data_IF_906125869592
#
_entry.id   IF_906125869592
#
_cell.length_a   1.000
_cell.length_b   1.000
_cell.length_c   1.000
_cell.angle_alpha   90.00
_cell.angle_beta   90.00
_cell.angle_gamma   90.00
#
_symmetry.space_group_name_H-M   'P 1'
#
loop_
_entity.id
_entity.type
_entity.pdbx_description
1 polymer ?
#
# COMPACT_ATOMS: atom_id res chain seq x y z
N UNK A 1 14.78 -27.03 -25.45
CA UNK A 1 13.83 -28.00 -24.73
C UNK A 1 14.07 -28.99 -24.41
N UNK A 2 14.54 -29.42 -23.35
CA UNK A 2 14.60 -30.91 -23.26
C UNK A 2 13.25 -31.66 -22.29
N UNK A 3 12.49 -32.60 -23.03
CA UNK A 3 11.72 -33.56 -22.62
C UNK A 3 11.68 -33.73 -21.47
N UNK A 4 10.49 -33.71 -20.78
CA UNK A 4 9.79 -34.25 -19.28
C UNK A 4 10.07 -35.46 -19.17
N UNK A 5 11.05 -36.59 -19.58
CA UNK A 5 10.72 -37.53 -18.85
C UNK A 5 9.96 -37.78 -17.50
N UNK A 6 8.69 -38.56 -17.44
CA UNK A 6 7.70 -38.81 -16.40
C UNK A 6 8.92 -39.73 -15.52
N UNK A 7 9.74 -39.21 -14.65
CA UNK A 7 10.21 -40.18 -13.50
C UNK A 7 9.02 -40.94 -13.00
N UNK A 8 8.71 -42.23 -13.44
CA UNK A 8 7.68 -43.00 -12.56
C UNK A 8 8.25 -42.61 -11.04
N UNK A 9 8.99 -42.10 -10.34
CA UNK A 9 9.62 -42.69 -8.70
C UNK A 9 9.83 -41.12 -8.14
N UNK A 10 8.82 -40.25 -8.26
CA UNK A 10 8.44 -38.73 -7.60
C UNK A 10 6.86 -39.04 -6.98
N UNK A 11 7.42 -38.55 -5.62
CA UNK A 11 5.61 -38.39 -4.87
C UNK A 11 5.80 -36.97 -5.31
N UNK A 12 4.09 -36.91 -5.68
CA UNK A 12 3.50 -35.71 -6.09
C UNK A 12 2.22 -35.20 -5.04
N UNK A 13 2.40 -33.96 -4.96
CA UNK A 13 1.10 -33.22 -4.17
C UNK A 13 0.37 -31.91 -4.63
N UNK A 14 -0.22 -31.90 -5.00
CA UNK A 14 -1.23 -30.61 -5.71
C UNK A 14 -2.02 -29.93 -4.99
N UNK A 15 -1.83 -28.92 -4.46
CA UNK A 15 -3.11 -27.88 -4.13
C UNK A 15 -2.99 -26.88 -4.80
N UNK A 16 -4.62 -26.28 -5.15
CA UNK A 16 -5.08 -25.18 -5.81
C UNK A 16 -4.96 -23.79 -4.82
N UNK A 17 -4.51 -22.77 -4.85
CA UNK A 17 -4.75 -22.02 -4.33
C UNK A 17 -6.59 -20.85 -4.80
N UNK A 18 -7.28 -20.62 -3.47
CA UNK A 18 -8.39 -20.35 -4.21
C UNK A 18 -8.03 -18.43 -4.35
N UNK A 19 -9.08 -17.76 -4.57
CA UNK A 19 -9.32 -16.78 -5.39
C UNK A 19 -9.27 -15.96 -4.45
N UNK A 20 -9.91 -16.33 -2.60
CA UNK A 20 -9.72 -15.95 -1.53
C UNK A 20 -8.40 -15.76 -0.79
N UNK A 21 -7.60 -16.34 -1.37
CA UNK A 21 -6.56 -16.46 -0.42
C UNK A 21 -5.43 -15.69 -1.58
N UNK A 22 -5.51 -15.52 -2.11
CA UNK A 22 -4.58 -14.43 -3.19
C UNK A 22 -5.18 -13.02 -3.29
N UNK A 23 -6.40 -12.76 -3.41
CA UNK A 23 -7.69 -11.64 -3.58
C UNK A 23 -7.26 -11.06 -5.30
N UNK A 24 -7.04 -12.20 -6.04
CA UNK A 24 -7.19 -11.74 -7.28
C UNK A 24 -5.20 -11.42 -7.48
N UNK A 25 -3.99 -11.67 -6.65
CA UNK A 25 -2.87 -10.77 -6.58
C UNK A 25 -1.87 -12.27 -7.10
N UNK A 26 -1.34 -11.59 -7.87
CA UNK A 26 -0.17 -12.71 -8.82
C UNK A 26 1.13 -12.59 -7.51
N UNK A 27 1.07 -11.20 -7.09
CA UNK A 27 2.17 -10.89 -5.98
C UNK A 27 2.19 -11.76 -5.04
N UNK A 28 0.42 -11.15 -4.37
CA UNK A 28 0.12 -12.43 -3.37
C UNK A 28 0.40 -14.01 -3.29
N UNK A 29 0.09 -14.47 -4.35
CA UNK A 29 0.25 -16.16 -4.53
C UNK A 29 1.90 -15.84 -4.23
N UNK A 30 2.83 -15.38 -5.03
CA UNK A 30 4.02 -15.24 -4.88
C UNK A 30 4.87 -15.39 -3.30
N UNK A 31 3.94 -14.56 -2.60
CA UNK A 31 3.98 -14.36 -0.99
C UNK A 31 3.77 -15.86 -0.08
N UNK A 32 2.56 -15.99 -0.74
CA UNK A 32 2.54 -17.35 -0.34
C UNK A 32 3.27 -18.31 -0.15
N UNK A 33 4.04 -18.37 -1.39
CA UNK A 33 4.87 -19.45 -1.57
C UNK A 33 6.18 -19.19 -0.85
N UNK A 34 6.61 -17.77 -0.98
CA UNK A 34 8.09 -17.92 0.53
C UNK A 34 7.26 -17.85 1.66
N UNK A 35 5.94 -17.75 2.07
CA UNK A 35 5.75 -17.83 3.33
C UNK A 35 5.91 -19.64 3.75
N UNK A 36 5.13 -20.50 2.82
CA UNK A 36 5.57 -22.19 2.69
C UNK A 36 6.93 -22.37 2.87
N UNK A 37 7.81 -21.99 1.63
CA UNK A 37 9.57 -22.04 1.64
C UNK A 37 9.93 -21.23 3.19
N UNK A 38 9.43 -20.28 3.76
CA UNK A 38 10.30 -20.34 4.67
C UNK A 38 10.48 -21.31 6.18
N UNK A 39 8.72 -21.71 6.32
CA UNK A 39 8.77 -23.12 7.15
C UNK A 39 9.11 -24.27 6.21
N UNK A 40 9.08 -24.47 5.41
CA UNK A 40 10.22 -25.79 4.83
C UNK A 40 11.41 -26.25 5.49
N UNK A 41 11.67 -27.27 5.98
CA UNK A 41 13.13 -27.26 5.82
C UNK A 41 14.18 -27.08 4.31
N UNK A 42 15.20 -26.50 4.12
CA UNK A 42 16.28 -26.01 3.80
C UNK A 42 15.91 -26.89 2.52
N UNK A 43 16.18 -28.51 2.62
CA UNK A 43 16.48 -29.64 1.72
C UNK A 43 15.11 -29.61 0.86
N UNK A 44 13.41 -29.07 1.27
CA UNK A 44 12.78 -29.47 0.71
C UNK A 44 12.14 -28.42 0.09
N UNK A 45 12.97 -26.88 0.28
CA UNK A 45 12.10 -25.64 -0.23
C UNK A 45 12.32 -25.79 -1.77
N UNK A 46 13.20 -26.47 -2.51
CA UNK A 46 13.24 -26.36 -4.04
C UNK A 46 12.77 -27.21 -4.45
N UNK A 47 11.92 -28.27 -3.79
CA UNK A 47 11.01 -29.20 -4.13
C UNK A 47 9.41 -28.53 -4.11
N UNK A 48 8.94 -27.29 -4.35
CA UNK A 48 7.78 -26.48 -4.06
C UNK A 48 7.72 -25.95 -5.47
N UNK A 49 6.95 -25.81 -6.15
CA UNK A 49 7.18 -24.77 -7.24
C UNK A 49 5.61 -24.34 -7.34
N UNK A 50 5.25 -23.31 -8.32
CA UNK A 50 4.16 -22.20 -8.87
C UNK A 50 3.74 -23.09 -10.30
N UNK A 51 2.72 -23.79 -10.32
CA UNK A 51 2.34 -23.87 -12.15
C UNK A 51 0.95 -23.28 -12.16
N UNK A 52 1.08 -21.96 -12.69
CA UNK A 52 -0.16 -20.59 -12.53
C UNK A 52 -0.99 -20.43 -11.15
N UNK A 53 -2.08 -21.16 -10.74
CA UNK A 53 -2.42 -21.17 -9.95
C UNK A 53 -2.08 -22.56 -8.39
N UNK A 54 -1.96 -23.37 -9.02
CA UNK A 54 -1.57 -24.53 -8.52
C UNK A 54 0.12 -24.50 -7.78
N UNK A 55 0.12 -25.45 -7.11
CA UNK A 55 1.54 -25.49 -5.81
C UNK A 55 1.47 -27.13 -6.29
N UNK A 56 2.60 -27.14 -6.38
CA UNK A 56 3.14 -28.68 -6.57
C UNK A 56 4.15 -29.12 -5.53
N UNK A 57 4.29 -30.22 -4.73
CA UNK A 57 5.45 -30.71 -3.96
C UNK A 57 6.06 -31.44 -4.71
N UNK A 58 6.86 -31.86 -5.44
CA UNK A 58 7.74 -32.95 -6.04
C UNK A 58 9.37 -33.65 -5.19
N UNK A 59 9.24 -34.47 -4.79
CA UNK A 59 10.39 -35.28 -4.38
C UNK A 59 10.21 -36.79 -4.62
N UNK A 60 11.85 -37.27 -4.79
CA UNK A 60 11.63 -38.74 -4.57
C UNK A 60 11.39 -39.51 -3.49
N UNK A 61 10.86 -40.59 -4.00
CA UNK A 61 10.22 -41.63 -3.62
C UNK A 61 11.01 -42.32 -2.43
N UNK A 62 12.61 -42.36 -2.34
CA UNK A 62 13.21 -42.38 -1.07
C UNK A 62 12.95 -41.86 -0.22
N UNK A 63 12.39 -40.60 -0.16
CA UNK A 63 12.06 -39.75 1.18
C UNK A 63 10.58 -39.05 1.39
N UNK A 64 10.28 -40.06 1.18
CA UNK A 64 8.83 -40.25 1.77
C UNK A 64 8.52 -39.81 3.01
N UNK A 65 9.07 -40.31 4.06
CA UNK A 65 9.10 -39.52 5.16
C UNK A 65 9.11 -37.73 5.47
N UNK A 66 10.32 -37.62 4.32
CA UNK A 66 10.31 -36.03 4.32
C UNK A 66 9.02 -35.48 3.60
N UNK A 67 8.55 -36.16 2.73
CA UNK A 67 7.68 -35.38 1.78
C UNK A 67 5.86 -35.38 2.41
N UNK A 68 5.92 -36.14 3.53
CA UNK A 68 4.84 -36.37 4.39
C UNK A 68 4.46 -35.01 5.36
N UNK A 69 5.93 -34.77 6.06
CA UNK A 69 6.32 -33.75 6.84
C UNK A 69 6.25 -32.80 6.31
N UNK A 70 6.67 -32.53 4.56
CA UNK A 70 6.46 -31.47 3.70
C UNK A 70 4.77 -31.20 3.32
N UNK A 71 4.48 -32.13 2.99
CA UNK A 71 2.53 -32.26 2.81
C UNK A 71 2.30 -31.77 4.09
N UNK A 72 2.44 -32.09 5.53
CA UNK A 72 1.57 -31.73 6.23
C UNK A 72 1.91 -30.24 6.78
N UNK A 73 2.56 -29.60 6.81
CA UNK A 73 3.64 -28.26 6.47
C UNK A 73 2.49 -27.27 5.57
N UNK A 74 2.66 -27.44 4.56
CA UNK A 74 1.77 -26.89 3.39
C UNK A 74 0.64 -26.72 3.50
N UNK A 75 -0.06 -27.90 3.63
CA UNK A 75 -1.66 -28.40 4.00
C UNK A 75 -1.70 -27.15 4.85
N UNK A 76 -1.09 -27.39 6.35
CA UNK A 76 -1.47 -26.12 7.49
C UNK A 76 -1.21 -24.49 6.29
N UNK A 77 -0.27 -24.38 5.93
CA UNK A 77 -0.23 -22.94 5.69
C UNK A 77 -1.12 -22.63 4.63
N UNK A 78 -1.21 -23.79 3.79
CA UNK A 78 -2.38 -23.27 2.58
C UNK A 78 -4.01 -22.76 3.45
N UNK A 79 -4.66 -23.87 4.89
CA UNK A 79 -5.81 -23.55 5.20
C UNK A 79 -5.47 -22.39 5.89
N UNK A 80 -4.15 -21.66 6.63
CA UNK A 80 -4.01 -20.46 7.25
C UNK A 80 -3.74 -19.22 5.65
N UNK A 81 -3.72 -19.59 4.87
CA UNK A 81 -3.21 -18.53 3.65
C UNK A 81 -4.28 -16.92 3.22
N UNK A 82 -5.48 -17.52 3.54
CA UNK A 82 -6.68 -16.37 3.39
C UNK A 82 -6.23 -15.30 4.85
N UNK A 83 -5.95 -16.08 5.89
CA UNK A 83 -6.07 -15.14 6.72
C UNK A 83 -4.35 -14.45 7.33
N UNK A 84 -3.20 -14.71 6.42
CA UNK A 84 -2.17 -13.79 6.21
C UNK A 84 -2.04 -12.60 5.74
N UNK A 85 -1.46 -11.71 6.63
CA UNK A 85 -1.53 -10.43 6.83
C UNK A 85 -1.11 -10.17 5.57
N UNK A 86 -1.55 -8.56 4.87
CA UNK A 86 -1.07 -8.03 3.49
C UNK A 86 -0.12 -7.39 3.60
N UNK A 87 1.06 -7.67 3.00
CA UNK A 87 2.30 -6.62 2.64
C UNK A 87 1.79 -5.55 1.84
N UNK A 88 2.94 -4.39 2.05
CA UNK A 88 2.73 -3.17 1.04
C UNK A 88 2.58 -3.45 -0.31
N UNK A 89 3.33 -4.56 -0.59
CA UNK A 89 3.51 -4.44 -2.24
C UNK A 89 2.46 -5.37 -2.86
N UNK A 90 1.78 -5.90 -2.20
CA UNK A 90 0.87 -7.05 -2.09
C UNK A 90 -0.63 -6.27 -2.08
N UNK A 91 -0.95 -5.49 -1.33
CA UNK A 91 -1.61 -4.06 -0.92
C UNK A 91 -2.16 -3.59 -2.35
N UNK A 92 -0.73 -3.12 -2.99
CA UNK A 92 -0.60 -1.90 -4.32
C UNK A 92 -1.24 -2.93 -5.51
N UNK A 93 -0.93 -3.92 -5.62
CA UNK A 93 -1.25 -5.20 -6.44
C UNK A 93 -2.93 -5.01 -6.68
N UNK A 94 -3.39 -5.83 -5.41
CA UNK A 94 -4.84 -6.13 -5.46
C UNK A 94 -5.70 -5.21 -5.17
N UNK A 95 -5.37 -3.67 -4.58
CA UNK A 95 -5.97 -2.87 -4.80
C UNK A 95 -5.78 -2.05 -6.22
N UNK A 96 -4.85 -2.35 -6.66
CA UNK A 96 -4.41 -0.84 -8.11
C UNK A 96 -3.29 -0.13 -7.92
N UNK A 97 -3.47 0.47 -6.34
CA UNK A 97 -3.14 1.68 -5.93
C UNK A 97 -1.24 1.76 -6.17
N UNK A 98 -0.60 3.11 -6.18
CA UNK A 98 0.52 3.43 -6.51
C UNK A 98 1.06 3.49 -5.00
N UNK A 99 2.46 3.06 -4.78
CA UNK A 99 3.07 3.25 -3.56
C UNK A 99 2.79 4.62 -2.73
N UNK A 100 2.51 5.97 -3.79
CA UNK A 100 2.70 7.05 -3.26
C UNK A 100 0.81 7.71 -2.48
N UNK A 101 0.29 6.92 -3.17
CA UNK A 101 -1.13 7.09 -3.56
C UNK A 101 -1.65 6.03 -1.52
N UNK A 102 -0.41 5.09 -1.81
CA UNK A 102 -1.07 3.90 -0.32
C UNK A 102 -0.11 5.25 1.18
N UNK A 103 0.96 5.50 0.69
CA UNK A 103 1.58 6.43 1.39
C UNK A 103 0.74 7.41 2.12
N UNK A 104 -0.08 9.10 1.00
CA UNK A 104 -0.77 9.22 1.50
C UNK A 104 -2.36 8.96 1.93
N UNK A 105 -2.99 7.74 2.04
CA UNK A 105 -3.87 7.22 2.31
C UNK A 105 -3.96 6.78 4.20
N UNK A 106 -2.35 6.35 3.76
CA UNK A 106 -1.83 5.76 5.25
C UNK A 106 -2.01 7.06 6.40
N UNK A 107 -1.17 8.16 5.80
CA UNK A 107 -1.19 9.15 6.63
C UNK A 107 -2.62 10.18 6.43
N UNK A 108 -3.45 9.76 5.92
CA UNK A 108 -4.71 10.58 5.84
C UNK A 108 -5.63 9.32 7.04
N UNK A 109 -5.40 8.43 7.32
CA UNK A 109 -6.11 7.50 8.01
C UNK A 109 -6.95 6.35 7.08
N UNK A 110 -7.07 6.85 6.06
CA UNK A 110 -8.58 6.32 4.99
C UNK A 110 -7.81 4.83 4.68
N UNK A 111 -6.59 4.57 5.11
CA UNK A 111 -6.25 3.27 4.82
C UNK A 111 -5.89 2.36 6.44
N UNK A 112 -6.81 1.63 6.83
CA UNK A 112 -6.11 1.26 8.09
C UNK A 112 -5.19 0.46 8.51
N UNK A 113 -3.88 0.43 9.23
CA UNK A 113 -3.20 -0.58 9.34
C UNK A 113 -3.21 -1.77 10.42
N UNK A 114 -2.79 -3.04 9.69
CA UNK A 114 -3.31 -3.76 11.36
C UNK A 114 -1.91 -4.09 12.07
N UNK A 115 -1.10 -3.34 12.01
CA UNK A 115 0.02 -3.28 12.73
C UNK A 115 1.73 -3.20 11.70
N UNK A 116 2.67 -2.90 12.33
CA UNK A 116 3.68 -3.12 11.60
C UNK A 116 4.93 -4.47 11.26
N UNK A 117 5.09 -4.89 10.39
CA UNK A 117 6.29 -6.40 10.63
C UNK A 117 7.74 -5.51 10.53
N UNK A 118 8.66 -6.11 11.43
CA UNK A 118 9.73 -5.77 10.98
C UNK A 118 10.75 -7.08 10.54
N UNK A 119 11.22 -7.11 9.27
CA UNK A 119 11.57 -8.16 8.05
C UNK A 119 13.53 -7.49 8.23
N UNK A 120 14.11 -8.53 8.73
CA UNK A 120 16.15 -8.09 8.65
C UNK A 120 16.18 -8.83 7.21
N UNK A 121 17.06 -8.07 6.23
CA UNK A 121 17.41 -8.35 5.27
C UNK A 121 18.44 -9.12 5.36
N UNK A 122 18.51 -10.45 4.13
CA UNK A 122 19.66 -11.43 4.64
C UNK A 122 21.11 -10.55 3.99
N UNK A 123 22.42 -10.56 4.77
CA UNK A 123 23.43 -9.72 4.70
C UNK A 123 23.47 -8.38 4.80
N UNK A 124 22.52 -7.72 4.71
CA UNK A 124 22.09 -6.21 5.23
C UNK A 124 22.01 -6.12 6.78
N UNK A 125 23.02 -5.65 7.52
CA UNK A 125 22.66 -4.86 8.72
C UNK A 125 20.81 -4.05 9.17
N UNK A 126 20.66 -3.46 8.34
CA UNK A 126 19.23 -2.55 8.20
C UNK A 126 18.30 -3.40 8.33
N UNK A 127 17.13 -3.34 9.18
CA UNK A 127 16.01 -3.66 9.69
C UNK A 127 14.73 -3.12 8.97
N UNK A 128 13.80 -3.30 8.07
CA UNK A 128 12.77 -2.70 6.83
C UNK A 128 11.88 -3.25 8.23
N UNK A 129 11.09 -1.55 8.83
CA UNK A 129 9.79 -2.13 9.36
C UNK A 129 8.46 -1.12 8.10
N UNK A 130 7.69 -1.97 7.76
CA UNK A 130 6.48 -1.94 7.03
C UNK A 130 5.08 -1.85 8.10
N UNK A 131 3.87 -1.41 7.29
CA UNK A 131 2.66 -1.83 7.56
C UNK A 131 2.13 -2.61 6.95
N UNK A 132 1.42 -3.67 7.59
CA UNK A 132 0.59 -4.75 7.31
C UNK A 132 -0.67 -4.80 6.93
N UNK A 133 -1.73 -4.95 6.80
CA UNK A 133 -3.11 -4.90 6.42
C UNK A 133 -3.89 -5.98 6.28
N UNK A 134 -4.83 -6.53 7.33
CA UNK A 134 -6.00 -7.47 7.04
C UNK A 134 -6.89 -7.51 6.00
N UNK A 135 -6.86 -9.07 5.58
CA UNK A 135 -7.41 -9.70 4.54
C UNK A 135 -9.02 -9.16 4.40
N UNK A 136 -9.22 -9.30 5.79
CA UNK A 136 -10.77 -8.73 5.92
C UNK A 136 -11.07 -7.36 5.33
N UNK A 137 -10.13 -6.45 5.80
CA UNK A 137 -10.67 -4.93 5.40
C UNK A 137 -9.81 -4.85 3.60
N UNK A 138 -9.05 -5.78 3.66
CA UNK A 138 -8.69 -5.43 1.94
C UNK A 138 -10.08 -5.82 1.14
N UNK A 139 -10.48 -6.86 1.56
CA UNK A 139 -11.48 -7.29 0.85
C UNK A 139 -12.80 -6.27 0.72
N UNK A 140 -13.36 -5.83 2.03
CA UNK A 140 -14.18 -4.53 1.90
C UNK A 140 -13.95 -3.55 1.14
N UNK A 141 -12.76 -3.13 1.06
CA UNK A 141 -12.37 -2.22 0.63
C UNK A 141 -12.25 -2.49 -1.11
N UNK A 142 -12.07 -3.52 -1.46
CA UNK A 142 -12.41 -3.86 -3.09
C UNK A 142 -13.26 -4.09 -3.08
N UNK A 143 -14.55 -4.32 -2.41
CA UNK A 143 -16.11 -4.61 -2.76
C UNK A 143 -17.17 -3.31 -2.58
N UNK A 144 -16.15 -2.06 -1.96
CA UNK A 144 -16.42 -0.88 -1.67
C UNK A 144 -16.03 0.32 -2.82
N UNK A 145 -15.26 -0.53 -3.78
CA UNK A 145 -14.50 0.23 -4.92
C UNK A 145 -14.06 1.48 -4.28
N UNK A 146 -13.33 1.63 -2.76
CA UNK A 146 -12.75 2.86 -2.02
C UNK A 146 -11.80 3.52 -2.83
N UNK A 147 -11.07 3.03 -3.31
CA UNK A 147 -9.53 3.75 -4.12
C UNK A 147 -10.06 4.88 -5.28
N UNK A 148 -11.04 4.27 -5.54
CA UNK A 148 -11.68 5.31 -7.10
C UNK A 148 -12.48 6.23 -6.44
N UNK A 149 -12.80 6.10 -4.98
CA UNK A 149 -13.67 7.07 -4.83
C UNK A 149 -12.48 7.74 -3.92
N UNK A 150 -11.68 7.83 -3.14
CA UNK A 150 -10.57 8.00 -2.55
C UNK A 150 -9.51 9.03 -3.93
N UNK A 151 -9.57 8.82 -4.44
CA UNK A 151 -8.92 9.41 -6.15
C UNK A 151 -10.15 10.37 -7.08
N UNK A 152 -11.04 10.64 -6.73
CA UNK A 152 -12.06 11.41 -7.23
C UNK A 152 -11.65 12.60 -6.46
N UNK A 153 -11.67 12.38 -4.70
CA UNK A 153 -11.81 13.19 -3.49
C UNK A 153 -10.27 13.93 -3.88
N UNK A 154 -9.09 13.37 -3.92
CA UNK A 154 -8.27 14.13 -4.19
C UNK A 154 -7.69 14.53 -5.26
N UNK A 155 -8.80 14.13 -6.73
CA UNK A 155 -8.74 14.97 -7.54
C UNK A 155 -9.79 16.20 -7.36
N UNK A 156 -10.72 16.66 -6.58
CA UNK A 156 -11.02 17.48 -5.97
C UNK A 156 -10.10 18.35 -5.50
N UNK A 157 -9.75 18.21 -4.14
CA UNK A 157 -9.23 18.77 -3.32
C UNK A 157 -7.89 18.72 -4.04
N UNK A 158 -7.28 18.64 -5.30
CA UNK A 158 -6.56 19.31 -5.45
C UNK A 158 -6.73 20.29 -6.79
N UNK A 159 -7.92 20.29 -7.10
CA UNK A 159 -8.69 21.64 -8.05
C UNK A 159 -8.94 22.93 -6.82
N UNK A 160 -9.90 22.82 -5.81
CA UNK A 160 -9.84 23.42 -4.91
C UNK A 160 -8.45 24.08 -4.41
N UNK A 161 -7.50 23.41 -3.77
CA UNK A 161 -5.96 23.75 -3.71
C UNK A 161 -5.38 25.08 -4.87
N UNK A 162 -5.79 24.24 -5.86
CA UNK A 162 -5.76 25.37 -7.09
C UNK A 162 -6.04 26.56 -7.54
N UNK A 163 -7.63 26.50 -7.04
CA UNK A 163 -8.01 27.71 -7.48
C UNK A 163 -7.68 28.68 -6.16
N UNK A 164 -7.66 28.13 -4.73
CA UNK A 164 -7.70 28.78 -3.73
C UNK A 164 -5.46 29.40 -3.67
N UNK A 165 -4.90 28.78 -4.05
CA UNK A 165 -3.47 29.33 -4.57
C UNK A 165 -3.71 30.34 -5.99
N UNK A 166 -4.35 29.84 -6.68
CA UNK A 166 -4.54 31.55 -7.47
C UNK A 166 -5.14 32.28 -7.32
N UNK A 167 -6.08 32.33 -6.46
CA UNK A 167 -6.79 33.17 -5.86
C UNK A 167 -5.79 34.24 -4.56
N UNK A 168 -5.03 33.44 -3.89
CA UNK A 168 -3.76 34.05 -3.17
C UNK A 168 -2.51 34.62 -3.70
N UNK A 169 -2.35 34.15 -4.98
CA UNK A 169 -1.46 34.50 -6.05
C UNK A 169 -1.78 36.11 -6.54
N UNK A 170 -3.02 35.87 -6.89
CA UNK A 170 -3.62 37.42 -7.75
C UNK A 170 -3.93 38.07 -6.14
N UNK A 171 -4.24 38.27 -5.07
CA UNK A 171 -3.98 39.00 -3.80
C UNK A 171 -2.86 39.34 -3.83
N UNK A 172 -1.87 38.73 -3.41
CA UNK A 172 -0.54 39.14 -3.69
C UNK A 172 0.63 39.96 -4.63
N UNK A 173 -0.41 39.75 -5.87
CA UNK A 173 -0.17 40.64 -6.72
C UNK A 173 -0.42 41.55 -6.83
N UNK A 174 -1.24 42.03 -6.47
CA UNK A 174 -2.46 42.99 -6.31
C UNK A 174 -1.71 43.78 -5.18
N UNK A 175 -1.40 43.80 -3.77
CA UNK A 175 -0.69 43.97 -2.81
C UNK A 175 0.61 44.50 -3.23
N UNK A 176 1.25 43.44 -3.72
CA UNK A 176 2.74 44.13 -4.48
C UNK A 176 2.39 45.25 -5.72
N UNK A 177 2.00 45.23 -6.17
CA UNK A 177 1.38 46.41 -7.28
C UNK A 177 1.04 47.71 -6.65
N UNK A 178 0.26 48.00 -5.38
CA UNK A 178 0.02 48.58 -4.47
C UNK A 178 1.02 49.22 -3.70
N UNK A 179 1.61 48.26 -3.14
CA UNK A 179 3.07 48.96 -2.35
C UNK A 179 4.17 49.69 -3.62
N UNK A 180 4.10 49.33 -4.79
CA UNK A 180 5.09 49.68 -5.46
C UNK A 180 4.62 51.39 -5.99
N UNK A 181 3.04 51.33 -6.33
CA UNK A 181 2.71 52.55 -6.69
C UNK A 181 3.05 53.56 -5.65
N UNK A 182 2.72 53.08 -4.50
CA UNK A 182 3.11 54.10 -3.21
C UNK A 182 4.23 54.34 -3.18
N UNK A 183 5.23 53.20 -3.11
CA UNK A 183 7.25 53.73 -3.31
C UNK A 183 7.17 54.63 -4.66
N UNK A 184 6.30 54.47 -5.31
CA UNK A 184 6.75 55.42 -6.45
C UNK A 184 6.29 57.13 -6.26
N UNK A 185 5.42 57.19 -5.77
CA UNK A 185 4.10 58.43 -5.36
C UNK A 185 5.23 58.83 -4.40
N UNK A 186 6.56 58.45 -3.84
CA UNK A 186 7.24 59.73 -3.18
C UNK A 186 6.36 59.66 -1.95
N UNK A 187 5.33 59.11 -0.96
CA UNK A 187 4.87 59.27 0.17
C UNK A 187 5.85 58.64 1.49
N UNK A 188 6.02 59.74 1.85
CA UNK A 188 7.35 59.50 3.20
C UNK A 188 5.82 59.19 4.58
N UNK A 189 5.82 58.28 4.89
CA UNK A 189 5.25 58.31 6.29
C UNK A 189 5.57 59.53 6.77
N UNK A 190 4.40 60.59 6.95
CA UNK A 190 4.14 61.36 8.27
C UNK A 190 2.98 60.61 9.38
N UNK A 191 3.15 60.10 10.38
CA UNK A 191 2.37 59.62 10.96
C UNK A 191 0.90 60.34 11.16
N UNK A 192 -0.29 60.04 10.32
CA UNK A 192 -1.17 60.64 10.02
C UNK A 192 -2.37 59.75 11.09
N UNK A 193 -2.61 60.76 11.82
CA UNK A 193 -3.99 60.05 12.76
C UNK A 193 -4.61 59.17 12.55
N UNK A 194 -4.73 58.56 13.54
CA UNK A 194 -5.56 57.10 12.88
C UNK A 194 -6.76 56.93 12.63
N UNK A 195 -7.47 56.77 11.39
CA UNK A 195 -8.72 56.01 10.81
C UNK A 195 -8.56 55.17 11.28
N UNK A 196 -9.25 54.21 11.90
CA UNK A 196 -9.62 53.04 12.25
C UNK A 196 -9.83 52.35 11.30
N UNK A 197 -9.20 51.46 10.71
CA UNK A 197 -9.60 50.23 9.74
C UNK A 197 -10.04 49.19 10.39
N UNK A 198 -11.23 48.56 8.93
CA UNK A 198 -11.83 47.44 9.05
C UNK A 198 -11.17 46.00 9.45
N UNK A 199 -10.27 46.55 10.03
CA UNK A 199 -9.23 45.01 11.05
C UNK A 199 -10.40 45.36 12.55
N UNK A 200 -11.03 46.52 13.17
CA UNK A 200 -11.63 46.15 14.07
C UNK A 200 -13.09 45.31 14.01
N UNK A 201 -13.62 44.59 12.34
CA UNK A 201 -14.58 44.11 11.90
C UNK A 201 -14.44 42.92 12.46
N UNK A 202 -13.51 42.23 12.07
CA UNK A 202 -12.97 41.01 12.44
C UNK A 202 -12.85 40.57 13.51
N UNK A 203 -13.60 41.02 14.44
CA UNK A 203 -13.28 40.97 16.41
C UNK A 203 -14.57 40.91 16.23
N UNK A 204 -15.47 40.09 16.35
CA UNK A 204 -16.51 38.99 16.97
C UNK A 204 -17.79 38.10 16.04
N UNK A 205 -17.61 37.02 16.89
CA UNK A 205 -18.04 36.05 15.83
C UNK A 205 -19.77 36.04 15.46
N UNK A 206 -20.01 36.82 14.01
CA UNK A 206 -21.53 37.12 13.76
C UNK A 206 -21.95 36.38 12.74
N UNK A 207 -21.70 35.14 12.77
CA UNK A 207 -22.63 34.29 11.58
C UNK A 207 -22.58 32.68 12.72
N UNK A 208 -23.62 33.09 13.59
CA UNK A 208 -24.23 31.67 13.75
C UNK A 208 -25.76 31.50 13.45
#
# INVERSE_FOLDING_TARGET
>A
MPKSQKNDNELLRTWTLTADATLGSSIRAKGILQEIQARLPKTSKKAISFEGVDLILAMPIDERAAFNAAVSVVSKVMADAPRLPVIPREIQDILGMKASERHRWLADGRLPSAGTRTVRLAGRARQITFHVFDPDIVVDLLDRGAVDEWRVEDAEAKAEKRENAAYQAKLVRLAKKEKRSRKAAGVIDEPATGLRGWEDFDVDGLLR
#
